data_IF_430142836582
#
_entry.id   IF_430142836582
#
_cell.length_a   1.000
_cell.length_b   1.000
_cell.length_c   1.000
_cell.angle_alpha   90.00
_cell.angle_beta   90.00
_cell.angle_gamma   90.00
#
_symmetry.space_group_name_H-M   'P 1'
#
loop_
_entity.id
_entity.type
_entity.pdbx_description
1 polymer ?
#
# COMPACT_ATOMS: atom_id res chain seq x y z
N UNK A 1 17.67 3.05 28.40
CA UNK A 1 15.68 2.41 28.17
C UNK A 1 16.41 3.03 26.63
N UNK A 2 16.32 2.47 25.78
CA UNK A 2 16.67 2.66 23.68
C UNK A 2 14.96 3.10 23.57
N UNK A 3 14.55 3.80 23.52
CA UNK A 3 12.87 3.98 22.97
C UNK A 3 13.02 3.50 21.70
N UNK A 4 12.56 2.34 21.13
CA UNK A 4 12.58 1.72 20.03
C UNK A 4 11.32 2.39 19.45
N UNK A 5 11.87 2.87 18.22
CA UNK A 5 10.86 3.58 17.34
C UNK A 5 10.22 2.77 16.50
N UNK A 6 8.95 2.45 16.55
CA UNK A 6 8.06 1.96 15.73
C UNK A 6 8.64 1.91 13.95
N UNK A 7 9.15 1.27 13.67
CA UNK A 7 9.84 0.84 11.87
C UNK A 7 9.22 0.89 11.23
N UNK A 8 7.97 1.52 11.04
CA UNK A 8 6.93 1.77 9.95
C UNK A 8 7.02 2.88 9.17
N UNK A 9 6.53 2.89 8.00
CA UNK A 9 6.74 4.13 7.10
C UNK A 9 6.36 5.21 7.49
N UNK A 10 6.82 6.17 7.53
CA UNK A 10 6.45 7.60 7.70
C UNK A 10 4.87 8.23 6.90
N UNK A 11 4.39 8.00 6.63
CA UNK A 11 3.04 8.30 6.06
C UNK A 11 2.56 9.95 5.75
N UNK A 12 3.41 10.49 4.51
CA UNK A 12 2.82 11.93 4.18
C UNK A 12 1.02 12.37 4.38
N UNK A 13 0.75 13.95 4.32
CA UNK A 13 -0.54 13.73 3.97
C UNK A 13 -0.41 14.31 2.14
N UNK A 14 -1.98 14.37 1.86
CA UNK A 14 -1.70 14.86 0.28
C UNK A 14 -1.50 16.11 0.05
N UNK A 15 -1.51 17.35 1.04
CA UNK A 15 -1.33 18.47 0.73
C UNK A 15 0.24 18.37 0.54
N UNK A 16 1.07 17.73 1.06
CA UNK A 16 2.62 17.54 1.35
C UNK A 16 2.94 17.04 0.26
N UNK A 17 2.07 15.80 -0.97
CA UNK A 17 2.51 15.08 -1.95
C UNK A 17 2.70 15.67 -3.44
N UNK A 18 3.50 15.22 -3.97
CA UNK A 18 3.79 15.58 -5.31
C UNK A 18 3.64 14.65 -6.38
N UNK A 19 2.47 15.10 -7.35
CA UNK A 19 1.99 14.13 -7.98
C UNK A 19 3.18 14.21 -9.59
N UNK A 20 3.37 13.16 -9.97
CA UNK A 20 2.40 12.24 -9.98
C UNK A 20 2.24 10.83 -9.17
N UNK A 21 0.69 10.19 -8.86
CA UNK A 21 1.03 9.42 -7.94
C UNK A 21 0.84 8.03 -8.61
N UNK A 22 1.38 7.03 -7.81
CA UNK A 22 1.31 5.84 -8.25
C UNK A 22 0.91 4.50 -7.23
N UNK A 23 0.49 3.87 -7.95
CA UNK A 23 -0.42 2.88 -6.70
C UNK A 23 0.95 1.60 -7.46
N UNK A 24 1.51 0.77 -6.10
CA UNK A 24 1.34 -0.53 -6.11
C UNK A 24 0.52 -1.57 -5.81
N UNK A 25 0.53 -2.64 -6.27
CA UNK A 25 -0.46 -3.60 -5.91
C UNK A 25 0.42 -5.19 -6.08
N UNK A 26 0.53 -5.41 -4.55
CA UNK A 26 1.23 -6.58 -4.23
C UNK A 26 0.19 -7.87 -4.05
N UNK A 27 -0.01 -8.77 -4.87
CA UNK A 27 -1.04 -9.99 -4.90
C UNK A 27 -0.11 -11.02 -3.86
N UNK A 28 -0.87 -11.22 -2.87
CA UNK A 28 -0.59 -12.36 -1.98
C UNK A 28 -1.30 -13.46 -1.92
N UNK A 29 -0.98 -14.84 -1.29
CA UNK A 29 -2.19 -15.95 -1.16
C UNK A 29 -3.22 -15.72 -0.36
N UNK A 30 -2.74 -14.98 0.92
CA UNK A 30 -3.97 -14.42 2.06
C UNK A 30 -4.30 -12.87 2.00
N UNK A 31 -3.47 -11.97 1.39
CA UNK A 31 -3.69 -10.67 1.51
C UNK A 31 -3.21 -10.08 0.25
N UNK A 32 -4.16 -8.99 -0.51
CA UNK A 32 -3.63 -8.09 -1.83
C UNK A 32 -3.23 -6.95 -0.69
N UNK A 33 -1.87 -6.56 -0.48
CA UNK A 33 -1.63 -5.18 -0.59
C UNK A 33 -1.90 -4.41 -1.64
N UNK A 34 -1.97 -3.07 -1.08
CA UNK A 34 -2.23 -1.89 -1.87
C UNK A 34 -1.29 -0.28 -1.30
N UNK A 35 -0.58 0.06 -2.12
CA UNK A 35 0.45 1.26 -1.29
C UNK A 35 0.53 2.40 -2.62
N UNK A 36 0.02 3.96 -1.58
CA UNK A 36 0.28 4.72 -2.77
C UNK A 36 1.37 5.60 -2.30
N UNK A 37 2.14 5.54 -3.44
CA UNK A 37 3.59 7.27 -3.18
C UNK A 37 3.23 8.43 -4.21
N UNK A 38 3.96 9.33 -3.74
CA UNK A 38 3.77 10.67 -4.66
C UNK A 38 5.05 10.01 -5.54
N UNK A 39 5.76 11.34 -6.48
CA UNK A 39 6.50 11.10 -7.52
C UNK A 39 7.52 10.71 -6.72
N UNK A 40 7.96 11.46 -5.78
CA UNK A 40 9.63 10.96 -4.62
C UNK A 40 9.44 9.71 -3.87
N UNK A 41 9.04 9.05 -4.40
CA UNK A 41 8.49 7.87 -3.57
C UNK A 41 7.91 7.78 -2.32
N UNK A 42 7.66 9.06 -1.67
CA UNK A 42 7.02 8.97 -0.45
C UNK A 42 5.94 8.57 0.03
N UNK A 43 5.51 7.47 0.70
CA UNK A 43 4.07 6.90 1.32
C UNK A 43 2.95 7.40 1.44
N UNK A 44 1.97 7.98 0.77
CA UNK A 44 0.52 8.41 1.41
C UNK A 44 -0.30 7.53 2.30
N UNK A 45 -0.51 6.55 1.87
CA UNK A 45 -1.74 4.91 2.03
C UNK A 45 -1.49 3.77 2.06
N UNK A 46 -1.35 2.80 2.82
CA UNK A 46 -1.15 1.37 2.90
C UNK A 46 -2.53 0.33 2.57
N UNK A 47 -3.37 -0.33 2.43
CA UNK A 47 -4.25 -1.23 3.20
C UNK A 47 -4.17 -2.67 2.23
N UNK A 48 -4.36 -3.48 3.24
CA UNK A 48 -4.18 -4.86 3.13
C UNK A 48 -5.46 -5.50 2.86
N UNK A 49 -6.14 -6.11 2.16
CA UNK A 49 -7.12 -6.67 1.29
C UNK A 49 -7.33 -8.14 1.43
N UNK A 50 -8.34 -8.95 2.06
CA UNK A 50 -8.34 -10.60 1.84
C UNK A 50 -8.45 -11.16 0.85
N UNK A 51 -7.21 -11.78 0.23
CA UNK A 51 -7.24 -12.02 -1.40
C UNK A 51 -8.53 -13.31 -1.37
N UNK A 52 -8.98 -13.38 -2.34
CA UNK A 52 -10.09 -14.53 -2.61
C UNK A 52 -9.72 -15.51 -3.85
N UNK A 53 -8.40 -16.22 -3.41
CA UNK A 53 -8.15 -17.27 -4.44
C UNK A 53 -8.85 -18.42 -4.94
N UNK A 54 -9.67 -18.54 -4.00
CA UNK A 54 -10.86 -19.53 -4.55
C UNK A 54 -11.65 -19.26 -5.74
N UNK A 55 -11.50 -17.83 -6.39
CA UNK A 55 -13.19 -17.34 -6.99
C UNK A 55 -11.91 -17.33 -8.50
N UNK A 56 -11.14 -17.36 -8.85
CA UNK A 56 -10.36 -17.25 -9.99
C UNK A 56 -10.36 -15.63 -10.38
N UNK A 57 -9.45 -15.72 -12.08
CA UNK A 57 -9.59 -14.56 -12.68
C UNK A 57 -11.15 -14.22 -13.17
N UNK A 58 -11.44 -15.63 -13.67
CA UNK A 58 -12.85 -15.39 -14.28
C UNK A 58 -14.29 -14.26 -13.08
N UNK A 59 -14.58 -14.94 -11.90
CA UNK A 59 -14.65 -13.31 -11.31
C UNK A 59 -14.91 -12.12 -10.96
N UNK A 60 -14.16 -11.71 -11.89
CA UNK A 60 -13.21 -10.60 -11.88
C UNK A 60 -13.82 -9.22 -12.72
N UNK A 61 -15.02 -10.35 -13.78
CA UNK A 61 -15.92 -9.33 -14.74
C UNK A 61 -17.30 -8.79 -14.38
#
# INVERSE_FOLDING_TARGET
MSNETATGPRFISRAEAQPPFFVGVDLGGTNTKIGVVDDLGRPLAAVGIPTQPAKGPEDAG
#
